data_IF_413083917967
#
_entry.id   IF_413083917967
#
_cell.length_a   1.000
_cell.length_b   1.000
_cell.length_c   1.000
_cell.angle_alpha   90.00
_cell.angle_beta   90.00
_cell.angle_gamma   90.00
#
_symmetry.space_group_name_H-M   'P 1'
#
loop_
_entity.id
_entity.type
_entity.pdbx_description
1 polymer ?
#
# COMPACT_ATOMS: atom_id res chain seq x y z
N UNK A 1 29.16 4.08 -6.59
CA UNK A 1 27.95 4.65 -7.25
C UNK A 1 26.65 3.54 -7.66
N UNK A 2 26.96 2.03 -7.14
CA UNK A 2 26.34 1.12 -8.04
C UNK A 2 25.51 0.54 -6.72
N UNK A 3 25.42 0.68 -5.49
CA UNK A 3 24.40 0.28 -4.49
C UNK A 3 23.17 0.66 -4.79
N UNK A 4 22.66 1.23 -5.10
CA UNK A 4 21.36 2.10 -5.10
C UNK A 4 20.79 1.19 -5.69
N UNK A 5 21.22 0.81 -7.04
CA UNK A 5 20.22 0.00 -8.09
C UNK A 5 20.34 -1.31 -8.00
N UNK A 6 21.10 -1.92 -7.40
CA UNK A 6 21.50 -3.48 -6.63
C UNK A 6 20.35 -3.42 -5.60
N UNK A 7 19.71 -2.35 -4.59
CA UNK A 7 19.14 -2.83 -3.55
C UNK A 7 17.71 -2.68 -4.18
N UNK A 8 17.38 -1.88 -5.17
CA UNK A 8 16.55 -1.40 -5.72
C UNK A 8 15.90 -2.95 -6.44
N UNK A 9 16.43 -3.47 -7.46
CA UNK A 9 16.54 -4.95 -7.90
C UNK A 9 16.37 -6.09 -6.87
N UNK A 10 17.16 -6.16 -5.91
CA UNK A 10 16.81 -7.00 -4.86
C UNK A 10 15.52 -7.16 -4.02
N UNK A 11 15.23 -5.41 -3.99
CA UNK A 11 13.68 -5.38 -3.34
C UNK A 11 12.53 -5.26 -4.73
N UNK A 12 13.07 -5.77 -5.59
CA UNK A 12 11.81 -6.28 -6.54
C UNK A 12 11.29 -7.66 -6.61
N UNK A 13 10.57 -8.08 -6.48
CA UNK A 13 10.29 -9.37 -5.99
C UNK A 13 10.29 -10.12 -7.35
N UNK A 14 10.38 -11.19 -7.73
CA UNK A 14 10.49 -11.96 -9.21
C UNK A 14 9.01 -12.18 -9.68
N UNK A 15 7.95 -11.84 -8.68
CA UNK A 15 6.63 -11.90 -9.06
C UNK A 15 6.24 -10.24 -10.26
N UNK A 16 6.81 -9.38 -9.24
CA UNK A 16 7.28 -7.97 -10.18
C UNK A 16 7.27 -8.11 -12.04
N UNK A 17 8.96 -8.66 -11.62
CA UNK A 17 9.18 -8.97 -13.16
C UNK A 17 8.86 -9.88 -14.55
N UNK A 18 7.77 -11.26 -13.58
CA UNK A 18 6.84 -12.01 -13.93
C UNK A 18 5.46 -10.92 -14.70
N UNK A 19 4.98 -10.50 -14.14
CA UNK A 19 4.09 -9.51 -13.94
C UNK A 19 4.13 -8.28 -15.32
N UNK A 20 5.27 -7.69 -14.97
CA UNK A 20 5.45 -6.65 -16.31
C UNK A 20 5.89 -7.24 -17.34
N UNK A 21 6.83 -8.81 -17.05
CA UNK A 21 7.04 -9.11 -18.68
C UNK A 21 5.82 -9.79 -19.16
N UNK A 22 4.86 -10.49 -18.32
CA UNK A 22 3.53 -11.06 -19.26
C UNK A 22 2.63 -9.89 -19.84
N UNK A 23 2.62 -8.75 -19.07
CA UNK A 23 2.16 -7.31 -19.89
C UNK A 23 2.60 -7.07 -20.69
N UNK A 24 4.12 -6.76 -20.47
CA UNK A 24 4.97 -6.59 -22.10
C UNK A 24 5.21 -7.30 -23.34
N UNK A 25 4.59 -8.78 -23.14
CA UNK A 25 5.01 -9.63 -24.18
C UNK A 25 3.35 -9.64 -25.07
N UNK A 26 2.41 -9.40 -23.89
CA UNK A 26 0.72 -9.06 -24.11
C UNK A 26 1.19 -7.86 -25.05
N UNK A 27 1.02 -6.79 -24.63
CA UNK A 27 1.33 -5.53 -25.17
C UNK A 27 2.06 -5.87 -26.88
N UNK A 28 3.13 -6.66 -27.36
CA UNK A 28 3.67 -6.64 -28.61
C UNK A 28 2.57 -7.81 -29.41
N UNK A 29 2.19 -8.64 -28.86
CA UNK A 29 1.38 -9.44 -29.64
C UNK A 29 -0.22 -8.53 -30.04
N UNK A 30 -0.48 -7.31 -29.11
CA UNK A 30 -1.65 -6.68 -29.50
C UNK A 30 -1.26 -5.93 -30.73
N UNK A 31 -0.04 -5.26 -30.84
CA UNK A 31 0.31 -3.84 -31.42
C UNK A 31 0.74 -5.02 -32.88
N UNK A 32 1.37 -6.74 -32.81
CA UNK A 32 1.49 -7.11 -33.81
C UNK A 32 0.43 -7.47 -34.74
N UNK A 33 -0.67 -7.88 -33.94
CA UNK A 33 -2.38 -7.93 -34.23
C UNK A 33 -2.71 -7.11 -35.25
N UNK A 34 -2.93 -5.97 -34.55
CA UNK A 34 -3.11 -4.66 -34.69
C UNK A 34 -2.81 -4.28 -36.77
N UNK A 35 -1.30 -4.60 -36.33
CA UNK A 35 -0.23 -4.24 -37.70
C UNK A 35 -1.10 -5.41 -38.66
N UNK A 36 -1.08 -6.54 -38.32
CA UNK A 36 -1.87 -7.71 -39.17
C UNK A 36 -3.17 -7.18 -39.55
N UNK A 37 -3.94 -6.67 -38.91
CA UNK A 37 -5.69 -6.27 -39.49
C UNK A 37 -5.70 -4.94 -39.63
N UNK A 38 -4.35 -4.33 -40.63
CA UNK A 38 -4.34 -2.96 -41.05
C UNK A 38 -5.89 -2.66 -42.18
N UNK A 39 -6.08 -4.33 -42.84
CA UNK A 39 -7.25 -3.80 -43.32
C UNK A 39 -8.47 -3.25 -43.06
N UNK A 40 -8.93 -3.62 -41.58
CA UNK A 40 -9.95 -3.23 -40.94
C UNK A 40 -9.89 -2.05 -39.77
N UNK A 41 -9.27 -1.25 -40.09
CA UNK A 41 -8.80 0.32 -39.31
C UNK A 41 -9.63 0.49 -38.57
N UNK A 42 -10.46 0.62 -38.15
CA UNK A 42 -11.21 0.70 -36.96
C UNK A 42 -10.62 -0.23 -35.83
N UNK A 43 -10.68 -1.29 -35.77
CA UNK A 43 -10.36 -2.25 -35.08
C UNK A 43 -8.89 -2.16 -34.93
N UNK A 44 -8.04 -2.51 -36.04
CA UNK A 44 -6.67 -1.95 -35.92
C UNK A 44 -6.18 -0.64 -34.72
N UNK A 45 -6.75 0.13 -34.92
CA UNK A 45 -6.77 1.42 -33.88
C UNK A 45 -7.36 1.41 -32.68
N UNK A 46 -7.93 0.31 -32.21
CA UNK A 46 -9.18 0.30 -30.77
C UNK A 46 -7.78 -0.98 -30.46
N UNK A 47 -7.22 -2.05 -31.06
CA UNK A 47 -6.18 -2.84 -30.40
C UNK A 47 -5.26 -1.99 -30.01
N UNK A 48 -4.55 -1.18 -30.70
CA UNK A 48 -3.16 -0.41 -30.59
C UNK A 48 -3.52 0.49 -29.42
N UNK A 49 -4.71 1.16 -29.02
CA UNK A 49 -4.96 1.88 -27.90
C UNK A 49 -5.18 1.19 -26.75
N UNK A 50 -6.09 -0.31 -26.57
CA UNK A 50 -5.81 -1.12 -25.84
C UNK A 50 -5.03 -1.79 -24.99
N UNK A 51 -3.66 -1.85 -26.27
CA UNK A 51 -2.66 -2.02 -26.02
C UNK A 51 -1.45 -0.95 -24.78
N UNK A 52 -1.81 -0.09 -24.97
CA UNK A 52 -1.08 0.97 -24.53
C UNK A 52 -1.60 0.96 -23.37
N UNK A 53 -3.32 1.18 -22.67
CA UNK A 53 -3.83 0.96 -22.54
C UNK A 53 -3.96 -0.04 -20.78
N UNK A 54 -3.61 -1.22 -21.45
CA UNK A 54 -3.38 -2.52 -20.63
C UNK A 54 -1.98 -2.41 -20.61
N UNK A 55 -0.94 -1.65 -21.08
CA UNK A 55 0.52 -1.67 -20.15
C UNK A 55 0.29 -0.46 -19.05
N UNK A 56 -0.29 0.73 -19.13
CA UNK A 56 -0.08 1.74 -18.05
C UNK A 56 -1.35 0.79 -16.80
N UNK A 57 -2.26 0.61 -17.69
CA UNK A 57 -3.43 0.06 -16.02
C UNK A 57 -2.92 -0.68 -15.78
N UNK A 58 -2.93 -2.04 -16.53
CA UNK A 58 -2.08 -3.49 -16.04
C UNK A 58 -1.02 -3.29 -15.26
N UNK A 59 -0.37 -2.83 -15.40
CA UNK A 59 1.23 -1.95 -14.94
C UNK A 59 0.76 -2.23 -13.39
N UNK A 60 -0.10 -1.01 -13.13
CA UNK A 60 -0.45 -0.05 -11.49
C UNK A 60 -1.44 -0.73 -10.91
N UNK A 61 -2.20 -1.20 -11.57
CA UNK A 61 -3.65 -2.25 -11.04
C UNK A 61 -2.70 -3.62 -10.49
N UNK A 62 -1.97 -4.25 -11.28
CA UNK A 62 -1.56 -5.57 -11.17
C UNK A 62 -0.65 -5.68 -10.27
N UNK A 63 0.30 -4.61 -10.47
CA UNK A 63 1.61 -4.28 -8.98
C UNK A 63 0.36 -4.22 -7.98
N UNK A 64 -0.52 -3.33 -7.79
CA UNK A 64 -1.37 -3.05 -6.25
C UNK A 64 -1.88 -4.26 -5.94
N UNK A 65 -2.42 -5.10 -6.86
CA UNK A 65 -3.52 -5.86 -6.18
C UNK A 65 -2.57 -7.48 -6.21
N UNK A 66 -1.62 -7.73 -6.70
CA UNK A 66 -0.42 -8.35 -6.43
C UNK A 66 0.57 -8.12 -5.11
N UNK A 67 0.36 -7.36 -4.88
CA UNK A 67 0.95 -6.92 -3.52
C UNK A 67 0.26 -7.17 -2.27
N UNK A 68 -0.49 -6.63 -3.14
CA UNK A 68 -1.98 -6.77 -1.66
C UNK A 68 -1.94 -8.08 -0.96
N UNK A 69 -2.49 -9.32 -2.12
CA UNK A 69 -2.78 -10.43 -2.24
C UNK A 69 -1.48 -10.97 -1.52
N UNK A 70 0.15 -10.65 -2.06
CA UNK A 70 1.50 -11.34 -1.13
C UNK A 70 1.58 -11.14 0.15
N UNK A 71 1.04 -9.86 0.31
CA UNK A 71 1.26 -9.23 1.65
C UNK A 71 0.06 -8.76 2.50
N UNK A 72 -0.45 -9.99 2.23
CA UNK A 72 -1.99 -9.58 3.32
C UNK A 72 -1.33 -9.26 5.05
N UNK A 73 -2.10 -8.46 5.65
CA UNK A 73 -1.81 -8.53 6.92
C UNK A 73 -3.22 -7.86 7.85
N UNK A 74 -3.32 -8.49 8.94
CA UNK A 74 -4.16 -7.97 9.66
C UNK A 74 -3.67 -6.80 10.56
N UNK A 75 -3.97 -5.44 11.02
CA UNK A 75 -4.04 -4.85 12.30
C UNK A 75 -4.68 -4.54 12.99
N UNK A 76 -4.74 -4.56 14.14
CA UNK A 76 -5.29 -4.23 15.55
C UNK A 76 -4.40 -3.13 16.52
N UNK A 77 -6.00 -1.68 17.04
CA UNK A 77 -5.65 -1.26 17.53
C UNK A 77 -5.92 -1.97 19.36
N UNK A 78 -5.05 -2.45 20.01
CA UNK A 78 -5.63 -2.68 21.30
C UNK A 78 -5.45 -1.63 22.63
N UNK A 79 -4.57 -1.09 22.37
CA UNK A 79 -5.10 0.34 23.19
C UNK A 79 -4.59 1.69 22.69
N UNK A 80 -5.27 2.62 23.40
CA UNK A 80 -4.85 4.05 23.04
C UNK A 80 -4.71 5.46 24.29
N UNK A 81 -3.87 5.96 24.78
CA UNK A 81 -3.64 6.41 25.50
C UNK A 81 -3.00 7.84 25.45
N UNK A 82 -4.21 9.10 25.46
CA UNK A 82 -3.39 10.42 25.65
C UNK A 82 -2.21 10.86 27.26
N UNK A 83 -1.84 10.86 26.57
CA UNK A 83 -0.87 11.35 28.01
C UNK A 83 -1.21 13.17 28.14
N UNK A 84 -1.65 12.92 29.67
CA UNK A 84 -2.16 14.76 30.00
C UNK A 84 -0.92 15.67 30.08
N UNK A 85 0.16 15.26 30.37
CA UNK A 85 1.41 16.15 30.91
C UNK A 85 2.12 16.29 29.56
N UNK A 86 2.35 15.35 28.38
CA UNK A 86 2.77 15.60 27.35
C UNK A 86 2.03 15.53 26.20
N UNK A 87 2.30 16.36 24.88
CA UNK A 87 1.35 16.44 24.14
C UNK A 87 1.69 15.15 23.23
N UNK A 88 1.46 13.89 23.64
CA UNK A 88 1.56 12.72 22.76
C UNK A 88 0.11 12.05 22.59
N UNK A 89 0.14 11.06 22.06
CA UNK A 89 -0.56 9.77 22.08
C UNK A 89 0.18 8.31 22.22
N UNK A 90 0.12 7.52 23.25
CA UNK A 90 0.82 6.62 23.20
C UNK A 90 -0.73 5.23 22.47
N UNK A 91 0.31 4.90 21.46
CA UNK A 91 -0.88 3.72 20.72
C UNK A 91 -0.16 2.49 21.09
N UNK A 92 -0.40 1.63 21.37
CA UNK A 92 -0.64 0.23 21.46
C UNK A 92 -1.43 -0.62 20.47
N UNK A 93 -1.03 -1.18 19.49
CA UNK A 93 -1.66 -2.26 18.68
C UNK A 93 -0.60 -3.36 18.20
N UNK A 94 -1.12 -4.14 17.27
CA UNK A 94 -0.61 -5.89 16.70
C UNK A 94 -0.88 -5.40 15.38
N UNK A 95 0.03 -6.26 14.70
CA UNK A 95 -0.02 -6.48 13.13
C UNK A 95 0.11 -8.06 13.21
N UNK A 96 -0.12 -8.80 12.91
CA UNK A 96 -0.06 -9.96 12.26
C UNK A 96 0.32 -10.30 10.72
N UNK A 97 1.08 -11.23 10.73
CA UNK A 97 0.93 -11.46 9.03
C UNK A 97 0.30 -13.00 8.94
N UNK A 98 -1.15 -12.58 7.81
CA UNK A 98 -1.50 -13.68 7.44
C UNK A 98 -1.49 -14.27 5.83
N UNK A 99 -0.25 -13.93 5.56
CA UNK A 99 0.26 -14.15 4.07
C UNK A 99 0.88 -15.45 4.32
N UNK A 100 1.02 -15.74 3.01
CA UNK A 100 1.86 -17.38 2.81
C UNK A 100 3.27 -17.32 2.90
N UNK A 101 4.33 -16.17 3.85
CA UNK A 101 5.70 -15.26 3.35
C UNK A 101 5.62 -14.30 4.58
N UNK A 102 6.87 -14.32 4.90
CA UNK A 102 7.61 -13.82 5.86
C UNK A 102 7.44 -12.44 5.40
N UNK A 103 7.48 -11.52 6.51
CA UNK A 103 7.73 -10.03 6.34
C UNK A 103 9.18 -9.26 6.57
N UNK A 104 9.96 -9.25 5.54
CA UNK A 104 11.08 -9.03 5.89
C UNK A 104 10.71 -7.54 6.57
N UNK A 105 10.23 -6.47 6.15
CA UNK A 105 9.86 -5.08 6.55
C UNK A 105 8.62 -4.48 6.33
N UNK A 106 7.76 -4.16 7.61
CA UNK A 106 6.57 -3.52 7.36
C UNK A 106 6.73 -2.29 7.86
N UNK A 107 5.74 -1.32 7.15
CA UNK A 107 6.13 0.20 7.51
C UNK A 107 4.21 0.40 8.38
N UNK A 108 4.41 0.44 9.46
CA UNK A 108 3.48 0.82 9.94
C UNK A 108 2.95 2.07 10.35
N UNK A 109 1.97 2.31 9.81
CA UNK A 109 1.08 4.09 9.95
C UNK A 109 0.12 4.18 10.81
N UNK A 110 0.01 4.79 11.72
CA UNK A 110 -1.00 5.36 12.66
C UNK A 110 -1.02 6.69 11.93
N UNK A 111 -2.78 7.44 11.75
CA UNK A 111 -2.93 8.44 11.10
C UNK A 111 -4.35 8.62 11.95
N UNK A 112 -4.33 10.32 12.43
CA UNK A 112 -4.98 10.32 13.15
C UNK A 112 -6.04 11.54 12.35
N UNK A 113 -7.21 11.50 12.80
CA UNK A 113 -8.34 12.05 12.66
C UNK A 113 -9.61 12.94 13.24
N UNK A 114 -9.71 14.19 12.98
CA UNK A 114 -10.71 14.50 13.77
C UNK A 114 -12.34 13.76 14.15
N UNK A 115 -13.05 14.05 14.95
CA UNK A 115 -14.22 13.00 14.89
C UNK A 115 -15.00 14.27 15.04
N UNK A 116 -16.36 14.63 14.50
CA UNK A 116 -17.11 15.59 14.56
C UNK A 116 -18.90 14.83 15.16
N UNK A 117 -18.79 13.87 14.81
CA UNK A 117 -19.57 12.74 15.25
C UNK A 117 -20.92 12.92 14.53
N UNK A 118 -20.78 13.08 13.26
CA UNK A 118 -21.62 12.93 11.96
C UNK A 118 -20.84 12.60 10.60
N UNK A 119 -21.56 11.38 10.43
CA UNK A 119 -20.94 10.34 9.38
C UNK A 119 -20.31 11.11 7.92
N UNK A 120 -20.81 12.12 7.35
CA UNK A 120 -20.39 12.99 5.95
C UNK A 120 -19.72 13.46 6.32
N UNK A 121 -19.39 14.48 7.38
CA UNK A 121 -18.21 15.43 8.07
C UNK A 121 -17.27 14.41 8.63
N UNK A 122 -17.25 13.52 9.20
CA UNK A 122 -16.35 12.72 9.49
C UNK A 122 -15.19 11.87 8.34
N UNK A 123 -16.46 11.50 7.38
CA UNK A 123 -15.64 10.90 5.88
C UNK A 123 -14.98 12.20 5.09
N UNK A 124 -15.39 13.53 5.19
CA UNK A 124 -14.28 14.44 4.73
C UNK A 124 -13.50 14.92 5.54
N UNK A 125 -13.16 14.94 6.49
CA UNK A 125 -12.30 15.04 7.35
C UNK A 125 -11.24 13.93 7.29
N UNK A 126 -11.45 12.67 6.94
CA UNK A 126 -10.40 11.48 6.89
C UNK A 126 -9.28 12.00 5.47
N UNK A 127 -10.06 13.25 4.60
CA UNK A 127 -9.14 13.57 3.60
C UNK A 127 -7.91 14.89 4.36
N UNK A 128 -8.08 15.23 5.36
CA UNK A 128 -7.34 15.96 6.00
C UNK A 128 -6.83 15.64 7.66
N UNK A 129 -6.06 14.63 7.74
CA UNK A 129 -5.42 14.18 8.88
C UNK A 129 -4.73 15.31 9.65
N UNK A 130 -5.00 14.67 11.14
CA UNK A 130 -4.54 15.90 12.16
C UNK A 130 -2.98 15.40 11.83
N UNK A 131 -2.76 14.50 12.16
CA UNK A 131 -1.28 13.27 12.11
C UNK A 131 -1.24 12.74 11.90
N UNK A 132 0.21 12.01 11.16
CA UNK A 132 0.62 11.13 10.79
C UNK A 132 1.55 10.75 11.27
N UNK A 133 2.31 9.37 11.74
CA UNK A 133 3.58 8.84 12.28
C UNK A 133 3.61 7.49 11.98
N UNK A 134 4.58 7.07 11.41
CA UNK A 134 4.70 5.41 10.98
C UNK A 134 6.58 5.35 11.71
N UNK A 135 6.34 3.28 11.97
CA UNK A 135 7.56 2.71 12.55
C UNK A 135 7.52 1.78 11.80
N UNK A 136 8.76 1.30 11.48
CA UNK A 136 9.25 -0.31 10.89
C UNK A 136 9.47 -1.09 11.88
N UNK A 137 9.09 -2.01 11.47
CA UNK A 137 9.32 -3.75 12.08
C UNK A 137 9.80 -4.45 10.85
N UNK A 138 10.36 -5.21 11.29
CA UNK A 138 11.35 -5.95 10.33
C UNK A 138 11.30 -7.34 11.06
N UNK A 139 10.95 -8.46 10.08
CA UNK A 139 11.26 -9.56 10.20
C UNK A 139 10.17 -10.33 11.06
N UNK A 140 8.85 -10.26 10.34
CA UNK A 140 7.69 -11.02 11.03
C UNK A 140 7.20 -11.87 10.29
N UNK A 141 7.56 -13.26 10.89
CA UNK A 141 7.36 -14.54 10.37
C UNK A 141 5.66 -14.68 10.00
N UNK A 142 5.61 -15.30 9.04
CA UNK A 142 4.42 -16.03 8.63
C UNK A 142 3.41 -16.50 10.21
N UNK A 143 2.23 -16.25 10.01
CA UNK A 143 1.15 -16.58 11.19
C UNK A 143 1.81 -15.88 12.30
N UNK A 144 2.57 -14.59 12.72
CA UNK A 144 3.38 -14.28 13.62
C UNK A 144 2.45 -13.07 14.19
N UNK A 145 2.00 -13.10 15.09
CA UNK A 145 1.47 -11.28 15.56
C UNK A 145 2.53 -10.76 16.41
N UNK A 146 2.71 -9.67 15.68
CA UNK A 146 3.81 -8.72 16.14
C UNK A 146 3.04 -7.55 17.29
N UNK A 147 3.45 -7.50 18.69
CA UNK A 147 2.77 -6.17 18.97
C UNK A 147 3.90 -5.09 19.30
N UNK A 148 3.11 -3.74 18.90
CA UNK A 148 4.03 -2.29 18.75
C UNK A 148 3.62 -1.61 19.53
N UNK A 149 4.27 -0.61 19.88
CA UNK A 149 4.23 0.33 20.67
C UNK A 149 4.81 1.67 19.83
N UNK A 150 3.76 3.05 19.69
CA UNK A 150 4.14 3.75 18.35
C UNK A 150 3.85 5.13 19.57
N UNK A 151 4.51 5.95 19.51
CA UNK A 151 4.30 7.38 20.22
C UNK A 151 4.04 8.43 19.25
N UNK A 152 2.84 9.00 18.99
CA UNK A 152 2.05 9.95 18.41
C UNK A 152 2.43 11.38 18.47
N UNK A 153 3.33 12.21 18.62
CA UNK A 153 3.79 13.41 18.43
C UNK A 153 4.19 14.71 17.44
N UNK A 154 4.10 15.86 17.53
CA UNK A 154 3.44 16.41 18.43
C UNK A 154 1.83 16.69 18.69
N UNK A 155 1.05 15.82 19.64
CA UNK A 155 -0.46 15.92 19.51
C UNK A 155 -0.98 16.60 20.34
N UNK A 156 -1.79 18.06 19.99
CA UNK A 156 -2.05 19.02 20.75
C UNK A 156 -3.67 19.14 21.09
N UNK A 157 -4.33 18.49 19.64
CA UNK A 157 -6.23 18.40 19.52
C UNK A 157 -6.50 17.96 20.61
N UNK A 158 -7.57 18.95 21.24
CA UNK A 158 -7.98 18.54 22.48
C UNK A 158 -9.90 17.96 21.95
N UNK A 159 -10.21 17.82 20.86
CA UNK A 159 -11.47 17.18 20.44
C UNK A 159 -11.37 16.07 20.80
N UNK A 160 -12.29 15.20 19.78
CA UNK A 160 -12.64 13.84 20.26
C UNK A 160 -12.06 13.61 18.41
N UNK A 161 -11.18 12.21 18.73
CA UNK A 161 -10.76 11.84 17.45
C UNK A 161 -10.57 10.60 17.16
N UNK A 162 -10.42 9.89 16.40
CA UNK A 162 -9.99 8.28 16.16
C UNK A 162 -8.91 7.87 15.69
N UNK A 163 -8.35 7.01 15.96
CA UNK A 163 -6.78 6.63 15.12
C UNK A 163 -7.22 5.53 14.27
N UNK A 164 -6.86 5.40 12.84
CA UNK A 164 -6.91 4.12 12.19
C UNK A 164 -5.14 3.99 11.90
N UNK A 165 -5.09 2.34 11.51
CA UNK A 165 -3.70 1.84 11.37
C UNK A 165 -3.51 1.58 10.19
N UNK A 166 -2.58 1.59 9.36
CA UNK A 166 -2.32 0.84 8.09
C UNK A 166 -0.83 0.07 8.21
N UNK A 167 -0.54 -0.57 7.97
CA UNK A 167 0.49 -1.79 7.79
C UNK A 167 1.24 -1.92 5.72
N UNK A 168 1.63 -1.40 5.63
CA UNK A 168 2.37 -1.70 4.35
C UNK A 168 4.14 -2.77 4.52
N UNK A 169 3.56 -4.01 4.25
CA UNK A 169 4.58 -4.98 4.90
C UNK A 169 4.93 -5.17 3.49
N UNK A 170 6.28 -5.93 3.20
CA UNK A 170 7.10 -6.42 2.56
C UNK A 170 7.99 -7.73 2.77
#
# INVERSE_FOLDING_TARGET
MSGTISKFINELILYDYILFGALFLLFILFVTIGILLRKRGAIAILLILFAFTQLIVGSTYGYIKMHEYLFTNETAITSQKKLNFTQAIVLYGSVKNISQRDFSSCNITATVYKKSGNKIKDYILMLKPLNKMSIIEQGIVKDEKREFKMIIEPFTYGGDYNITLGANCR
#
